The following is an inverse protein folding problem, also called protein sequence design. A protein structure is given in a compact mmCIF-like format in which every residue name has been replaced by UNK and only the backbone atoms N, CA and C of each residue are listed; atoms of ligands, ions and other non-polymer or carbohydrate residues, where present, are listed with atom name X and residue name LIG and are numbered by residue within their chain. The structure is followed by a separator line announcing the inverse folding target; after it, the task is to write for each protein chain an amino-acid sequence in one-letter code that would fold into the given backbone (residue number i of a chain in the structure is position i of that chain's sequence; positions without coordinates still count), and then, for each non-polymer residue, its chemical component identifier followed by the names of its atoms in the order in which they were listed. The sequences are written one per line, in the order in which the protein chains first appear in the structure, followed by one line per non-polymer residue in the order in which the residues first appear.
data_IF_184844450722
#
_entry.id   IF_184844450722
#
_cell.length_a   1.000
_cell.length_b   1.000
_cell.length_c   1.000
_cell.angle_alpha   90.00
_cell.angle_beta   90.00
_cell.angle_gamma   90.00
#
_symmetry.space_group_name_H-M   'P 1'
#
loop_
_entity.id
_entity.type
_entity.pdbx_description
1 polymer ?
#
# COMPACT_ATOMS: atom_id res chain seq x y z
N UNK A 1 20.09 0.97 14.69
CA UNK A 1 19.11 -0.79 14.50
C UNK A 1 17.95 -0.15 14.55
N UNK A 2 17.09 -0.70 13.56
CA UNK A 2 15.72 -0.47 13.20
C UNK A 2 14.77 -1.94 13.76
N UNK A 3 14.13 -2.42 14.76
CA UNK A 3 13.08 -3.50 14.71
C UNK A 3 11.75 -3.08 14.53
N UNK A 4 11.13 -4.27 13.96
CA UNK A 4 9.34 -4.04 13.67
C UNK A 4 8.56 -5.48 13.85
N UNK A 5 7.83 -6.06 14.54
CA UNK A 5 6.65 -6.94 14.13
C UNK A 5 6.20 -6.76 13.43
N UNK A 6 5.26 -7.31 12.58
CA UNK A 6 4.32 -7.74 11.56
C UNK A 6 3.87 -9.15 11.50
N UNK A 7 2.30 -8.66 11.14
CA UNK A 7 2.14 -10.56 10.89
C UNK A 7 2.09 -10.86 9.84
N UNK A 8 2.52 -10.46 8.84
CA UNK A 8 3.39 -11.20 6.92
C UNK A 8 4.41 -10.15 7.12
N UNK A 9 5.10 -10.93 6.28
CA UNK A 9 6.30 -10.25 5.68
C UNK A 9 5.49 -9.90 4.07
N UNK A 10 5.52 -7.97 4.43
CA UNK A 10 4.32 -7.46 3.12
C UNK A 10 5.46 -6.55 2.30
N UNK A 11 5.33 -5.39 1.26
CA UNK A 11 5.84 -4.65 0.57
C UNK A 11 5.56 -3.44 1.45
N UNK A 12 4.42 -3.55 2.47
CA UNK A 12 3.85 -2.42 3.27
C UNK A 12 4.74 -2.08 4.17
N UNK A 13 4.74 -3.84 5.04
CA UNK A 13 5.54 -3.87 6.30
C UNK A 13 7.10 -3.43 6.11
N UNK A 14 7.89 -3.30 5.14
CA UNK A 14 9.34 -2.95 4.26
C UNK A 14 9.32 -1.34 4.66
N UNK A 15 8.10 -1.27 3.74
CA UNK A 15 8.01 0.71 3.69
C UNK A 15 7.94 1.45 4.60
N UNK A 16 6.71 0.68 5.69
CA UNK A 16 6.73 1.48 7.23
C UNK A 16 7.68 1.56 8.20
N UNK A 17 8.87 0.06 7.82
CA UNK A 17 9.76 0.23 8.95
C UNK A 17 10.87 0.98 8.47
N UNK A 18 10.92 1.30 7.19
CA UNK A 18 11.76 2.45 6.43
C UNK A 18 11.25 3.61 7.13
N UNK A 19 10.39 3.60 6.79
CA UNK A 19 9.67 5.19 7.08
C UNK A 19 10.20 5.30 8.83
N UNK A 20 9.72 4.60 9.21
CA UNK A 20 9.80 4.73 10.86
C UNK A 20 11.73 4.97 11.24
N UNK A 21 12.24 4.15 10.47
CA UNK A 21 13.61 4.43 10.23
C UNK A 21 14.36 5.73 9.88
N UNK A 22 13.68 6.12 8.68
CA UNK A 22 14.31 7.49 8.31
C UNK A 22 13.80 8.88 8.98
N UNK A 23 12.87 9.30 10.04
CA UNK A 23 12.27 9.80 10.50
C UNK A 23 13.19 9.73 11.73
N UNK A 24 13.82 8.54 12.56
CA UNK A 24 14.53 8.55 13.58
C UNK A 24 15.75 8.80 13.53
N UNK A 25 16.75 8.51 12.32
CA UNK A 25 17.94 7.99 12.02
C UNK A 25 18.45 9.19 10.77
N UNK A 26 17.51 9.25 9.87
CA UNK A 26 17.66 10.46 8.32
C UNK A 26 17.79 9.34 7.04
N UNK A 27 17.85 9.31 6.15
CA UNK A 27 17.96 8.91 4.91
C UNK A 27 19.38 8.04 4.83
N UNK A 28 19.49 6.63 4.96
CA UNK A 28 20.92 6.11 4.60
C UNK A 28 21.14 6.63 2.70
N UNK A 29 22.49 6.13 2.52
CA UNK A 29 22.78 6.35 1.26
C UNK A 29 22.77 5.02 0.87
N UNK A 30 22.17 4.01 1.02
CA UNK A 30 22.66 2.82 0.31
C UNK A 30 21.78 1.98 1.58
N UNK A 31 20.92 0.80 0.99
CA UNK A 31 20.36 -0.41 1.80
C UNK A 31 21.15 -1.53 1.36
N UNK A 32 21.44 -2.58 2.03
CA UNK A 32 21.60 -4.09 1.75
C UNK A 32 20.83 -5.12 1.97
N UNK A 33 20.08 -5.72 1.01
CA UNK A 33 18.95 -6.74 1.15
C UNK A 33 19.60 -7.69 0.39
N UNK A 34 18.72 -8.91 0.95
CA UNK A 34 18.68 -10.30 0.03
C UNK A 34 18.30 -10.53 -1.58
N UNK A 35 18.15 -11.59 -1.77
CA UNK A 35 17.58 -11.20 -2.88
C UNK A 35 16.02 -12.07 -2.81
N UNK A 36 15.43 -11.46 -1.79
CA UNK A 36 14.04 -11.35 -1.68
C UNK A 36 13.15 -10.91 -3.20
N UNK A 37 11.90 -11.67 -3.52
CA UNK A 37 11.30 -11.01 -4.54
C UNK A 37 10.45 -9.25 -4.18
N UNK A 38 10.60 -9.52 -3.03
CA UNK A 38 10.20 -7.84 -2.56
C UNK A 38 10.83 -6.46 -3.20
N UNK A 39 12.02 -7.19 -3.23
CA UNK A 39 13.30 -6.16 -3.79
C UNK A 39 13.82 -6.20 -5.16
N UNK A 40 12.73 -7.56 -5.87
CA UNK A 40 13.44 -7.78 -7.22
C UNK A 40 11.58 -8.47 -8.14
N UNK A 41 12.09 -7.61 -9.35
CA UNK A 41 10.91 -8.51 -9.92
C UNK A 41 11.86 -9.89 -10.80
N UNK A 42 10.81 -10.47 -10.37
CA UNK A 42 11.40 -12.27 -10.93
C UNK A 42 10.47 -11.99 -12.58
N UNK A 43 10.71 -11.73 -13.22
CA UNK A 43 10.34 -11.97 -14.86
C UNK A 43 10.88 -11.37 -16.08
N UNK A 44 10.06 -12.23 -17.20
CA UNK A 44 10.73 -11.63 -18.39
C UNK A 44 10.53 -10.21 -18.38
N UNK A 45 11.42 -9.38 -19.31
CA UNK A 45 11.80 -8.00 -19.07
C UNK A 45 10.51 -6.37 -19.88
N UNK A 46 9.19 -7.88 -20.28
CA UNK A 46 8.39 -7.16 -20.73
C UNK A 46 7.13 -6.95 -19.89
N UNK A 47 7.07 -6.43 -18.89
CA UNK A 47 5.94 -5.78 -17.92
C UNK A 47 6.75 -4.54 -18.05
N UNK A 48 6.09 -3.25 -17.75
CA UNK A 48 6.64 -2.01 -17.75
C UNK A 48 6.60 -1.52 -16.56
N UNK A 49 7.12 -1.77 -15.52
CA UNK A 49 7.77 -1.47 -14.11
C UNK A 49 9.21 -2.61 -13.80
N UNK A 50 10.01 -1.73 -14.07
CA UNK A 50 11.37 -2.69 -14.00
C UNK A 50 11.82 -2.63 -12.46
N UNK A 51 10.78 -1.75 -11.29
CA UNK A 51 10.83 -1.57 -10.27
C UNK A 51 9.95 -2.07 -9.16
N UNK A 52 10.42 -2.90 -8.27
CA UNK A 52 9.27 -2.96 -7.18
C UNK A 52 8.47 -1.83 -6.46
N UNK A 53 7.30 -1.67 -5.67
CA UNK A 53 6.67 -0.55 -4.79
C UNK A 53 8.01 -0.40 -3.94
N UNK A 54 8.58 -1.04 -3.65
CA UNK A 54 9.67 -0.71 -2.35
C UNK A 54 10.61 -0.31 -3.26
N UNK A 55 10.99 -0.80 -3.75
CA UNK A 55 11.90 -0.46 -5.01
C UNK A 55 11.93 1.12 -5.59
N UNK A 56 10.65 1.20 -5.71
CA UNK A 56 10.08 2.79 -6.25
C UNK A 56 10.47 3.66 -5.00
N UNK A 57 10.27 3.43 -3.80
CA UNK A 57 9.80 4.33 -2.64
C UNK A 57 11.42 4.83 -2.38
N UNK A 58 12.54 3.55 -2.63
CA UNK A 58 13.82 3.97 -2.37
C UNK A 58 14.11 4.51 -3.24
N UNK A 59 14.16 3.99 -4.13
CA UNK A 59 14.57 5.68 -5.58
C UNK A 59 13.99 7.15 -5.47
N UNK A 60 12.98 7.68 -4.71
CA UNK A 60 12.10 8.78 -4.97
C UNK A 60 12.57 9.44 -3.53
N UNK A 61 13.34 8.56 -2.64
CA UNK A 61 14.06 8.58 -1.40
C UNK A 61 15.54 8.94 -2.10
N UNK A 62 16.05 8.79 -3.16
CA UNK A 62 17.19 8.65 -3.48
C UNK A 62 18.40 7.82 -2.68
N UNK A 63 17.77 6.59 -2.26
CA UNK A 63 18.14 5.96 -1.59
C UNK A 63 18.67 4.01 -2.50
N UNK A 64 19.98 3.75 -2.54
CA UNK A 64 20.29 2.84 -3.40
C UNK A 64 20.39 2.00 -2.53
N UNK A 65 19.16 0.93 -3.61
CA UNK A 65 19.18 -0.50 -3.38
C UNK A 65 20.26 -1.83 -4.13
N UNK A 66 20.96 -1.95 -2.93
CA UNK A 66 22.02 -3.08 -3.32
C UNK A 66 21.43 -4.36 -2.41
N UNK A 67 21.35 -5.12 -3.73
CA UNK A 67 21.20 -6.70 -3.54
C UNK A 67 22.38 -7.22 -3.44
N UNK A 68 23.17 -8.10 -2.70
CA UNK A 68 24.12 -8.17 -2.22
C UNK A 68 24.27 -9.84 -3.24
N UNK A 69 25.34 -10.09 -3.99
CA UNK A 69 25.35 -11.89 -4.34
C UNK A 69 26.36 -11.84 -3.72
N UNK A 70 26.92 -11.41 -2.90
CA UNK A 70 28.19 -11.98 -1.89
C UNK A 70 28.23 -12.73 -0.20
N UNK A 71 28.92 -14.08 0.20
CA UNK A 71 28.58 -14.46 1.15
C UNK A 71 29.73 -13.47 2.49
N UNK A 72 30.08 -12.48 1.96
CA UNK A 72 31.27 -12.14 3.12
C UNK A 72 30.69 -11.21 4.45
N UNK A 73 29.65 -10.77 3.80
CA UNK A 73 28.63 -9.69 4.53
C UNK A 73 27.92 -10.56 5.61
N UNK A 74 27.61 -11.63 4.61
CA UNK A 74 26.13 -12.12 5.12
C UNK A 74 26.74 -13.12 6.06
N UNK A 75 27.82 -13.26 6.57
CA UNK A 75 28.79 -14.48 7.62
C UNK A 75 28.93 -13.43 8.71
N UNK A 76 28.83 -12.18 8.80
CA UNK A 76 28.89 -11.40 10.19
C UNK A 76 27.18 -10.83 10.82
N UNK A 77 26.60 -10.43 9.58
CA UNK A 77 25.50 -10.17 9.79
C UNK A 77 24.68 -10.91 10.48
N UNK A 78 24.59 -12.26 9.88
CA UNK A 78 24.35 -13.47 10.27
C UNK A 78 24.08 -14.16 11.87
N UNK A 79 25.69 -13.55 12.11
CA UNK A 79 25.96 -14.01 13.89
C UNK A 79 25.42 -13.01 14.71
N UNK A 80 25.62 -11.79 14.19
CA UNK A 80 25.13 -10.71 14.60
C UNK A 80 23.25 -10.86 15.08
N UNK A 81 22.50 -11.59 14.42
CA UNK A 81 20.82 -11.11 13.66
C UNK A 81 20.80 -12.69 14.40
N UNK A 82 21.60 -13.66 14.63
CA UNK A 82 20.99 -14.62 15.45
C UNK A 82 20.82 -14.24 17.14
N UNK A 83 22.12 -14.23 17.44
CA UNK A 83 22.39 -13.48 18.57
C UNK A 83 21.06 -12.51 19.06
N UNK A 84 21.00 -11.89 18.23
CA UNK A 84 19.96 -11.21 18.23
C UNK A 84 18.13 -11.57 18.23
N UNK A 85 17.80 -12.47 17.26
CA UNK A 85 17.01 -13.34 17.07
C UNK A 85 17.06 -14.76 18.54
N UNK A 86 17.61 -14.82 18.87
CA UNK A 86 17.89 -15.85 19.95
C UNK A 86 17.50 -14.91 21.38
N UNK A 87 18.13 -13.60 21.62
CA UNK A 87 17.85 -12.71 22.97
C UNK A 87 16.28 -12.25 22.77
N UNK A 88 15.97 -11.83 21.74
CA UNK A 88 14.74 -10.86 21.32
C UNK A 88 13.66 -12.31 22.17
N UNK A 89 13.52 -13.45 21.53
CA UNK A 89 12.59 -14.16 22.26
C UNK A 89 12.64 -14.39 23.71
N UNK A 90 13.87 -15.14 24.07
CA UNK A 90 13.87 -14.99 25.72
C UNK A 90 13.62 -13.67 26.86
N UNK A 91 13.48 -12.10 26.07
CA UNK A 91 13.34 -10.97 26.89
C UNK A 91 12.41 -11.18 26.97
N UNK A 92 12.15 -11.31 25.76
CA UNK A 92 9.96 -10.85 25.40
C UNK A 92 9.14 -11.73 26.67
N UNK A 93 10.33 -13.30 26.50
CA UNK A 93 9.21 -14.09 27.68
C UNK A 93 9.56 -13.87 29.08
N UNK A 94 10.78 -13.40 29.17
CA UNK A 94 11.19 -12.96 30.91
C UNK A 94 9.95 -11.56 30.95
N UNK A 95 9.95 -10.61 30.18
CA UNK A 95 8.87 -9.30 30.34
C UNK A 95 7.57 -9.51 30.46
N UNK A 96 6.82 -11.26 29.85
CA UNK A 96 5.77 -11.38 29.59
C UNK A 96 5.56 -10.54 28.54
N UNK A 97 6.20 -10.18 27.73
CA UNK A 97 5.39 -9.80 26.31
C UNK A 97 5.30 -10.58 25.26
N UNK A 98 3.30 -10.39 25.31
CA UNK A 98 2.81 -11.06 24.38
C UNK A 98 1.65 -10.11 23.42
N UNK A 99 1.71 -10.66 22.01
CA UNK A 99 1.11 -9.76 20.64
C UNK A 99 2.02 -9.18 20.41
N UNK A 100 1.61 -8.48 19.02
CA UNK A 100 2.61 -7.65 17.98
C UNK A 100 2.69 -6.06 18.30
N UNK A 101 1.64 -6.02 19.45
CA UNK A 101 1.50 -4.27 19.84
C UNK A 101 2.87 -3.93 20.88
N UNK A 102 2.08 -4.69 21.66
CA UNK A 102 2.79 -5.46 22.80
C UNK A 102 4.67 -5.15 22.80
N UNK A 103 4.84 -5.96 21.92
CA UNK A 103 5.74 -6.13 21.29
C UNK A 103 6.86 -4.92 20.65
N UNK A 104 6.29 -4.60 19.71
CA UNK A 104 6.27 -3.27 18.97
C UNK A 104 6.44 -2.15 20.00
N UNK A 105 6.10 -1.96 21.10
CA UNK A 105 6.12 -0.60 22.23
C UNK A 105 7.20 -1.19 22.88
N UNK A 106 7.46 -2.79 23.31
CA UNK A 106 8.88 -3.14 24.00
C UNK A 106 10.19 -2.94 23.47
N UNK A 107 10.01 -3.31 22.13
CA UNK A 107 11.40 -2.75 20.77
C UNK A 107 12.20 -1.69 21.64
N UNK A 108 11.79 -0.25 21.95
CA UNK A 108 12.92 0.18 21.84
C UNK A 108 13.49 0.04 23.31
N UNK A 109 12.96 -0.39 24.53
CA UNK A 109 13.48 -1.04 25.50
C UNK A 109 14.69 -1.38 25.23
N UNK A 110 14.13 -2.64 24.38
CA UNK A 110 14.74 -3.93 23.82
C UNK A 110 16.42 -2.82 23.24
N UNK A 111 15.70 -2.88 22.25
CA UNK A 111 17.31 -2.08 21.42
C UNK A 111 18.02 -1.34 22.01
N UNK A 112 17.70 -0.35 22.99
CA UNK A 112 18.39 0.28 23.75
C UNK A 112 19.54 -0.67 24.53
N UNK A 113 19.03 -1.58 25.30
CA UNK A 113 19.84 -2.60 26.02
C UNK A 113 20.69 -3.56 25.40
N UNK A 114 20.61 -4.34 24.21
CA UNK A 114 20.80 -4.86 22.88
C UNK A 114 22.24 -4.06 22.66
N UNK A 115 21.83 -2.71 22.27
CA UNK A 115 23.07 -2.01 21.36
C UNK A 115 23.85 -1.80 23.08
N UNK A 116 23.99 -1.46 23.98
CA UNK A 116 24.36 -1.00 24.93
C UNK A 116 25.40 -2.19 25.26
N UNK A 117 24.68 -3.63 25.16
CA UNK A 117 25.44 -4.94 25.62
C UNK A 117 26.57 -5.38 24.23
N UNK A 118 26.47 -5.07 23.47
CA UNK A 118 26.63 -5.70 21.76
C UNK A 118 26.92 -4.64 20.89
N UNK A 119 26.64 -3.24 21.09
CA UNK A 119 27.02 -2.81 19.85
C UNK A 119 28.89 -2.65 20.16
N UNK A 120 29.58 -2.69 18.33
CA UNK A 120 30.85 -2.09 18.70
C UNK A 120 30.97 -1.06 17.60
N UNK A 121 31.70 -0.13 17.92
CA UNK A 121 32.23 1.24 17.30
C UNK A 121 32.59 1.06 16.18
N UNK A 122 31.91 1.89 15.45
CA UNK A 122 32.01 1.94 13.72
C UNK A 122 33.83 2.24 13.72
N UNK A 123 34.12 0.98 12.35
CA UNK A 123 35.55 1.18 12.34
C UNK A 123 35.97 2.94 11.36
N UNK A 124 34.70 3.40 10.77
CA UNK A 124 35.11 4.80 10.52
C UNK A 124 33.64 5.25 11.01
N UNK A 125 33.26 6.32 11.81
CA UNK A 125 32.44 7.06 13.18
C UNK A 125 32.08 8.05 11.90
N UNK A 126 32.34 8.64 10.87
CA UNK A 126 31.22 9.89 10.67
C UNK A 126 29.74 9.15 9.68
N UNK A 127 29.01 9.70 10.42
CA UNK A 127 27.53 9.24 9.71
C UNK A 127 27.17 10.13 8.27
N UNK A 128 26.70 8.70 7.76
CA UNK A 128 26.53 9.17 6.64
C UNK A 128 25.05 9.25 6.05
N UNK A 129 24.35 9.62 6.76
CA UNK A 129 22.69 9.95 6.81
C UNK A 129 22.20 11.26 6.33
N UNK A 130 21.70 11.00 5.57
CA UNK A 130 21.66 12.51 4.82
C UNK A 130 20.08 12.89 5.69
N UNK A 131 19.76 14.42 5.98
CA UNK A 131 18.48 14.87 6.53
C UNK A 131 17.30 14.49 5.42
N UNK A 132 16.18 14.33 5.99
CA UNK A 132 15.49 13.75 5.42
C UNK A 132 14.53 15.17 5.07
N UNK A 133 14.18 16.07 3.87
CA UNK A 133 14.08 17.16 3.29
C UNK A 133 12.30 17.23 2.72
N UNK A 134 11.89 15.89 2.68
CA UNK A 134 10.60 15.76 2.41
C UNK A 134 9.71 16.36 3.64
N UNK A 135 8.67 16.92 3.16
CA UNK A 135 7.82 17.09 4.09
C UNK A 135 6.77 16.30 4.62
N UNK A 136 6.04 15.65 5.44
CA UNK A 136 5.11 14.67 6.09
C UNK A 136 4.24 14.29 5.12
N UNK A 137 3.76 15.41 4.39
CA UNK A 137 2.46 14.73 3.71
C UNK A 137 3.31 13.99 2.18
N UNK A 138 4.91 14.39 1.89
CA UNK A 138 5.53 14.26 0.75
C UNK A 138 5.93 12.45 1.08
N UNK A 139 6.64 12.60 2.34
CA UNK A 139 6.67 11.49 2.70
C UNK A 139 5.63 10.11 2.42
N UNK A 140 4.78 10.66 3.25
CA UNK A 140 3.01 9.86 3.21
C UNK A 140 2.65 9.51 1.37
N UNK A 141 2.94 10.59 0.99
CA UNK A 141 2.25 10.10 -0.60
C UNK A 141 3.47 9.00 -1.13
N UNK A 142 4.96 9.01 -0.81
CA UNK A 142 6.15 8.46 -1.43
C UNK A 142 6.02 6.86 -0.72
N UNK A 143 5.40 6.81 0.18
CA UNK A 143 5.55 5.76 0.97
C UNK A 143 3.91 4.56 0.78
N UNK A 144 3.36 5.62 -0.24
CA UNK A 144 1.46 4.75 -0.56
C UNK A 144 2.27 4.02 -1.37
N UNK A 145 0.90 3.04 -1.96
CA UNK A 145 1.03 2.13 -2.90
C UNK A 145 0.81 3.25 -4.20
N UNK A 146 1.90 2.73 -5.74
CA UNK A 146 1.41 3.69 -6.62
C UNK A 146 0.95 2.75 -7.82
N UNK A 147 -0.17 3.30 -7.99
CA UNK A 147 -0.62 2.32 -9.63
C UNK A 147 -1.15 3.57 -10.35
N UNK A 148 -1.05 3.04 -11.71
CA UNK A 148 -1.67 3.93 -13.32
C UNK A 148 -2.63 3.53 -13.44
N UNK A 149 -3.63 4.35 -13.51
CA UNK A 149 -5.01 3.80 -14.65
C UNK A 149 -5.33 5.20 -15.31
N UNK A 150 -5.87 4.55 -16.42
CA UNK A 150 -6.42 5.11 -17.52
C UNK A 150 -7.95 5.61 -17.19
N UNK A 151 -8.10 6.76 -17.26
CA UNK A 151 -9.65 7.17 -17.33
C UNK A 151 -10.19 7.23 -18.58
N UNK A 152 -11.69 6.42 -18.10
CA UNK A 152 -12.52 5.78 -19.91
C UNK A 152 -12.84 7.52 -20.04
N UNK A 153 -13.75 7.84 -21.51
CA UNK A 153 -14.33 8.42 -21.66
C UNK A 153 -15.86 9.03 -21.29
N UNK A 154 -15.92 7.80 -20.37
CA UNK A 154 -17.12 8.23 -18.97
C UNK A 154 -16.64 8.55 -17.82
N UNK A 155 -15.24 9.89 -18.03
CA UNK A 155 -14.90 9.84 -16.83
C UNK A 155 -15.03 9.07 -15.38
N UNK A 156 -14.55 7.76 -15.74
CA UNK A 156 -14.50 6.85 -14.58
C UNK A 156 -13.25 5.77 -14.84
N UNK A 157 -12.57 5.31 -13.73
CA UNK A 157 -11.47 3.87 -13.43
C UNK A 157 -11.65 3.58 -12.90
N UNK A 158 -11.33 2.19 -12.78
CA UNK A 158 -11.45 0.85 -12.05
C UNK A 158 -10.03 0.86 -10.88
N UNK A 159 -10.57 1.02 -10.00
CA UNK A 159 -9.24 0.50 -8.93
C UNK A 159 -9.88 -0.75 -7.61
N UNK A 160 -8.87 -1.26 -7.31
CA UNK A 160 -9.23 -2.81 -6.52
C UNK A 160 -10.77 -3.26 -6.54
N UNK A 161 -11.23 -3.33 -8.10
CA UNK A 161 -12.51 -3.62 -8.17
C UNK A 161 -13.90 -2.52 -8.20
N UNK A 162 -13.37 -1.42 -7.44
CA UNK A 162 -14.09 -0.64 -6.91
C UNK A 162 -14.48 0.51 -8.35
N UNK A 163 -15.33 0.79 -9.28
CA UNK A 163 -15.85 1.64 -9.83
C UNK A 163 -15.94 3.13 -9.01
N UNK A 164 -14.65 4.32 -9.78
CA UNK A 164 -14.62 5.34 -9.16
C UNK A 164 -15.19 6.13 -9.90
N UNK A 165 -15.85 7.50 -9.88
CA UNK A 165 -16.58 7.97 -11.13
C UNK A 165 -15.86 9.77 -10.66
N UNK A 166 -15.13 10.30 -11.57
CA UNK A 166 -14.97 11.81 -11.22
C UNK A 166 -16.27 12.81 -12.04
N UNK A 167 -16.06 13.96 -11.36
CA UNK A 167 -17.21 14.91 -11.73
C UNK A 167 -16.83 15.45 -12.98
N UNK A 168 -17.96 15.37 -13.83
CA UNK A 168 -18.01 16.18 -15.26
C UNK A 168 -17.69 17.50 -15.18
N UNK A 169 -16.90 18.07 -14.35
CA UNK A 169 -16.25 19.66 -14.80
C UNK A 169 -15.47 19.89 -15.95
N UNK A 170 -15.05 20.58 -16.32
CA UNK A 170 -14.32 21.46 -18.28
C UNK A 170 -12.98 20.72 -17.96
N UNK A 171 -12.41 20.72 -16.28
CA UNK A 171 -11.00 20.37 -16.26
C UNK A 171 -10.96 19.22 -16.26
N UNK A 172 -11.78 18.19 -15.56
CA UNK A 172 -12.14 16.90 -15.92
C UNK A 172 -12.32 16.01 -17.29
N UNK A 173 -13.05 17.12 -17.73
CA UNK A 173 -13.31 16.41 -19.05
C UNK A 173 -12.28 16.10 -19.78
N UNK A 174 -10.92 17.11 -20.11
CA UNK A 174 -9.79 16.95 -20.22
C UNK A 174 -8.97 15.20 -20.28
N UNK A 175 -9.63 14.64 -19.39
CA UNK A 175 -8.92 13.55 -18.06
C UNK A 175 -8.93 12.39 -19.44
N UNK A 176 -10.27 12.44 -19.90
CA UNK A 176 -10.90 11.19 -20.81
C UNK A 176 -9.44 10.64 -21.62
N UNK A 177 -8.99 9.60 -21.32
CA UNK A 177 -8.27 9.06 -22.10
C UNK A 177 -6.62 8.93 -21.62
N UNK A 178 -6.50 9.89 -20.57
CA UNK A 178 -5.30 10.54 -19.83
C UNK A 178 -5.27 9.20 -18.54
N UNK A 179 -3.65 9.15 -18.26
CA UNK A 179 -3.63 8.63 -17.19
C UNK A 179 -3.30 8.86 -15.91
N UNK A 180 -3.84 8.89 -14.83
CA UNK A 180 -3.52 9.43 -13.54
C UNK A 180 -3.26 8.17 -12.24
N UNK A 181 -2.64 8.68 -11.43
CA UNK A 181 -1.48 7.92 -10.25
C UNK A 181 -2.77 7.47 -9.26
N UNK A 182 -2.90 6.21 -8.84
CA UNK A 182 -3.54 5.91 -7.82
C UNK A 182 -2.85 5.92 -6.58
N UNK A 183 -3.23 6.79 -5.22
CA UNK A 183 -1.85 6.19 -4.04
C UNK A 183 -3.27 5.53 -2.85
N UNK A 184 -2.60 4.28 -2.72
CA UNK A 184 -3.34 3.34 -1.45
C UNK A 184 -2.58 3.34 -0.46
N UNK A 185 -3.01 3.59 0.74
CA UNK A 185 -2.17 4.19 1.76
C UNK A 185 -2.38 2.82 2.43
N UNK A 186 -1.48 2.91 3.54
CA UNK A 186 -1.42 1.48 4.55
C UNK A 186 -2.88 1.83 5.27
N UNK A 187 -3.71 2.78 5.67
CA UNK A 187 -4.57 3.00 6.47
C UNK A 187 -5.80 2.71 5.65
N UNK A 188 -5.75 2.61 4.00
CA UNK A 188 -6.80 2.25 3.47
C UNK A 188 -7.45 3.22 2.55
N UNK A 189 -7.08 4.65 2.82
CA UNK A 189 -7.21 5.87 2.09
C UNK A 189 -6.74 5.84 0.82
N UNK A 190 -7.55 6.12 0.12
CA UNK A 190 -7.12 6.77 -1.55
C UNK A 190 -6.70 8.09 -1.77
N UNK A 191 -5.48 8.14 -2.79
CA UNK A 191 -6.34 9.43 -3.09
C UNK A 191 -5.40 9.24 -5.10
N UNK A 192 -5.94 10.15 -5.40
CA UNK A 192 -5.98 9.85 -6.83
C UNK A 192 -5.74 11.50 -7.59
N UNK A 193 -4.74 11.48 -8.55
CA UNK A 193 -3.64 12.51 -8.74
C UNK A 193 -3.33 12.37 -10.44
N UNK A 194 -3.58 13.84 -10.93
CA UNK A 194 -3.13 13.60 -12.81
C UNK A 194 -2.07 15.06 -12.26
N UNK A 195 -0.77 14.39 -12.75
CA UNK A 195 0.44 15.32 -12.29
C UNK A 195 0.29 16.00 -10.73
N UNK A 196 0.43 17.33 -10.31
CA UNK A 196 0.02 17.93 -9.69
C UNK A 196 -1.16 17.92 -8.60
N UNK A 197 -2.30 17.75 -9.74
CA UNK A 197 -3.61 18.02 -9.10
C UNK A 197 -4.19 17.11 -8.27
N UNK A 198 -4.87 17.27 -7.30
CA UNK A 198 -5.48 16.10 -6.66
C UNK A 198 -6.82 15.99 -7.36
N UNK A 199 -7.44 14.52 -7.49
CA UNK A 199 -8.61 14.28 -8.28
C UNK A 199 -9.70 14.24 -7.33
N UNK A 200 -10.99 14.87 -7.33
CA UNK A 200 -11.89 14.12 -6.01
C UNK A 200 -12.45 13.10 -7.13
N UNK A 201 -13.09 12.02 -6.48
CA UNK A 201 -13.51 11.03 -7.12
C UNK A 201 -14.66 10.28 -6.01
N UNK A 202 -15.89 10.08 -6.63
CA UNK A 202 -16.96 9.37 -5.92
C UNK A 202 -16.70 7.79 -6.22
N UNK A 203 -16.49 6.79 -4.79
CA UNK A 203 -16.40 5.17 -5.43
C UNK A 203 -17.76 4.77 -5.31
N UNK A 204 -18.04 3.75 -6.60
CA UNK A 204 -19.20 3.28 -6.95
C UNK A 204 -18.94 2.04 -7.03
N UNK A 205 -19.47 1.13 -6.00
CA UNK A 205 -19.55 -0.33 -5.77
C UNK A 205 -20.58 -1.45 -6.79
N UNK A 206 -20.03 -1.91 -7.79
CA UNK A 206 -20.57 -2.56 -8.55
C UNK A 206 -20.75 -4.19 -8.53
N UNK A 207 -20.26 -4.48 -6.60
CA UNK A 207 -20.48 -5.87 -5.86
C UNK A 207 -21.82 -5.55 -5.67
N UNK A 208 -22.62 -4.81 -5.48
CA UNK A 208 -24.16 -4.23 -4.97
C UNK A 208 -25.15 -4.65 -5.86
N UNK A 209 -24.56 -4.83 -7.12
CA UNK A 209 -26.04 -5.32 -8.03
C UNK A 209 -26.37 -6.88 -7.62
N UNK A 210 -27.60 -6.58 -5.96
CA UNK A 210 -28.49 -7.48 -6.30
C UNK A 210 -29.49 -6.73 -5.72
N UNK A 211 -30.11 -5.46 -6.39
CA UNK A 211 -31.46 -5.51 -5.73
C UNK A 211 -31.76 -4.30 -7.06
N UNK A 212 -32.90 -4.81 -7.85
CA UNK A 212 -33.99 -4.62 -8.45
C UNK A 212 -34.89 -3.39 -8.16
N UNK A 213 -34.23 -1.71 -8.68
CA UNK A 213 -35.27 -0.74 -8.57
C UNK A 213 -35.28 -0.16 -7.34
N UNK A 214 -34.40 1.60 -7.47
CA UNK A 214 -34.66 2.33 -7.16
C UNK A 214 -34.68 3.76 -7.67
N UNK A 215 -35.25 4.18 -8.20
CA UNK A 215 -35.79 5.44 -9.02
C UNK A 215 -34.52 6.69 -8.71
N UNK A 216 -33.56 7.11 -9.44
CA UNK A 216 -32.71 7.87 -9.40
C UNK A 216 -32.67 8.98 -10.53
N UNK A 217 -32.43 10.18 -9.79
CA UNK A 217 -32.88 11.28 -11.04
C UNK A 217 -32.22 11.37 -12.19
N UNK A 218 -33.26 11.78 -13.40
CA UNK A 218 -33.45 11.58 -14.49
C UNK A 218 -32.27 12.22 -15.85
N UNK A 219 -31.25 12.28 -15.26
CA UNK A 219 -30.07 13.17 -16.19
C UNK A 219 -28.74 12.68 -16.36
N UNK A 220 -28.40 11.33 -15.14
CA UNK A 220 -27.18 10.44 -15.26
C UNK A 220 -27.66 8.57 -15.30
N UNK A 221 -28.83 8.40 -15.35
CA UNK A 221 -29.25 7.21 -15.38
C UNK A 221 -28.72 6.01 -16.69
N UNK A 222 -29.14 7.20 -17.75
CA UNK A 222 -28.94 6.83 -19.08
C UNK A 222 -27.31 6.20 -19.79
N UNK A 223 -26.67 7.09 -19.36
CA UNK A 223 -24.77 6.95 -19.03
C UNK A 223 -24.41 5.81 -18.11
N UNK A 224 -25.03 5.35 -16.73
CA UNK A 224 -24.26 4.61 -15.85
C UNK A 224 -24.90 3.46 -16.06
N UNK A 225 -26.48 3.26 -16.50
CA UNK A 225 -26.97 2.17 -16.73
C UNK A 225 -26.53 1.38 -17.71
N UNK A 226 -25.89 2.31 -19.44
CA UNK A 226 -25.38 1.82 -19.98
C UNK A 226 -23.81 1.03 -20.14
N UNK A 227 -23.08 1.81 -19.20
CA UNK A 227 -22.03 1.31 -18.44
C UNK A 227 -22.06 0.40 -17.74
N UNK A 228 -23.10 -0.02 -16.93
CA UNK A 228 -23.56 -1.47 -16.39
C UNK A 228 -24.01 -2.45 -17.33
N UNK A 229 -24.20 -2.59 -18.19
CA UNK A 229 -25.02 -3.07 -19.21
C UNK A 229 -23.77 -3.59 -20.02
N UNK A 230 -23.07 -2.56 -20.66
CA UNK A 230 -21.82 -3.76 -21.33
C UNK A 230 -21.06 -4.19 -20.79
N UNK A 231 -20.86 -3.92 -19.61
CA UNK A 231 -19.77 -4.46 -18.69
C UNK A 231 -20.45 -5.79 -18.11
N UNK A 232 -22.09 -5.89 -18.11
CA UNK A 232 -22.36 -7.04 -18.11
C UNK A 232 -22.15 -8.52 -18.83
N UNK A 233 -22.45 -7.71 -20.25
CA UNK A 233 -22.28 -8.37 -21.28
C UNK A 233 -20.77 -8.86 -21.58
N UNK A 234 -19.80 -8.13 -21.48
CA UNK A 234 -18.74 -8.67 -21.26
C UNK A 234 -18.02 -9.69 -20.09
N UNK A 235 -18.38 -9.71 -19.10
CA UNK A 235 -18.57 -10.24 -17.98
C UNK A 235 -18.92 -12.12 -18.11
N UNK A 236 -20.03 -11.88 -18.35
CA UNK A 236 -20.93 -13.23 -18.72
C UNK A 236 -20.42 -14.54 -20.07
N UNK A 237 -20.03 -13.04 -21.23
CA UNK A 237 -19.16 -14.14 -21.96
C UNK A 237 -17.75 -14.76 -22.00
N UNK A 238 -16.93 -13.93 -20.89
CA UNK A 238 -15.60 -14.41 -20.16
C UNK A 238 -15.66 -15.47 -19.08
N UNK A 239 -16.70 -15.32 -18.62
CA UNK A 239 -16.40 -16.60 -17.87
C UNK A 239 -15.55 -16.15 -16.10
N UNK A 240 -15.46 -15.06 -15.69
CA UNK A 240 -14.37 -14.27 -15.02
C UNK A 240 -15.22 -14.47 -13.66
N UNK A 241 -15.80 -14.92 -13.23
CA UNK A 241 -16.44 -15.76 -11.92
C UNK A 241 -15.43 -15.45 -10.56
N UNK A 242 -14.05 -15.46 -10.83
CA UNK A 242 -12.44 -16.17 -10.22
C UNK A 242 -11.56 -14.88 -9.92
N UNK A 243 -10.60 -15.31 -8.59
CA UNK A 243 -10.76 -14.24 -7.79
C UNK A 243 -8.84 -13.65 -8.25
N UNK A 244 -8.01 -12.61 -8.60
CA UNK A 244 -7.06 -11.96 -8.39
C UNK A 244 -6.09 -11.92 -7.17
N UNK A 245 -5.13 -12.60 -7.54
CA UNK A 245 -4.46 -12.50 -6.29
C UNK A 245 -3.19 -11.40 -6.02
N UNK A 246 -3.06 -10.08 -6.63
CA UNK A 246 -2.56 -9.10 -7.32
C UNK A 246 -2.01 -7.93 -6.68
N UNK A 247 -3.07 -7.57 -5.87
CA UNK A 247 -3.60 -6.75 -5.20
C UNK A 247 -2.93 -6.36 -3.79
N UNK A 248 -2.81 -5.29 -3.10
CA UNK A 248 -2.26 -5.45 -1.95
C UNK A 248 -3.40 -5.67 -0.78
N UNK A 249 -3.38 -5.73 0.58
CA UNK A 249 -4.49 -5.82 1.99
C UNK A 249 -5.93 -5.11 1.84
N UNK A 250 -6.66 -5.35 1.54
CA UNK A 250 -8.56 -5.04 1.27
C UNK A 250 -8.49 -4.08 2.67
N UNK A 251 -7.64 -3.47 3.48
CA UNK A 251 -8.22 -2.42 4.52
C UNK A 251 -8.93 -0.99 3.75
N UNK A 252 -9.02 -0.87 2.85
CA UNK A 252 -9.40 0.43 1.49
C UNK A 252 -10.48 -0.07 1.17
N UNK A 253 -11.10 -1.42 0.62
CA UNK A 253 -11.73 -1.83 0.12
C UNK A 253 -13.01 -1.92 2.04
N UNK A 254 -12.74 -2.40 2.66
CA UNK A 254 -13.03 -2.51 4.28
C UNK A 254 -13.73 -0.95 4.06
N UNK A 255 -12.47 0.07 4.02
CA UNK A 255 -13.37 1.28 5.00
C UNK A 255 -14.22 1.98 3.74
N UNK A 256 -14.29 1.48 2.46
CA UNK A 256 -14.76 2.34 1.79
C UNK A 256 -16.27 1.73 1.12
N UNK A 257 -16.68 0.45 1.75
CA UNK A 257 -17.56 -0.73 2.04
C UNK A 257 -18.35 -0.16 2.84
N UNK A 258 -17.18 0.16 4.44
CA UNK A 258 -17.87 0.69 5.55
C UNK A 258 -18.60 2.49 5.09
N UNK A 259 -17.80 3.17 4.60
CA UNK A 259 -18.76 4.51 3.82
C UNK A 259 -19.66 4.10 3.44
N UNK A 260 -19.84 3.73 2.05
CA UNK A 260 -21.17 3.19 1.17
C UNK A 260 -22.16 2.78 2.58
N UNK A 261 -21.96 1.90 2.95
CA UNK A 261 -22.61 1.46 4.14
C UNK A 261 -23.71 2.49 4.82
N UNK A 262 -22.55 3.59 5.44
CA UNK A 262 -23.21 4.70 6.04
C UNK A 262 -23.74 5.80 5.15
N UNK A 263 -23.57 5.26 3.87
CA UNK A 263 -24.03 6.61 3.15
C UNK A 263 -25.70 5.98 2.90
N UNK A 264 -25.77 4.36 2.30
CA UNK A 264 -27.24 4.45 2.27
C UNK A 264 -27.25 2.41 2.96
N UNK A 265 -28.13 2.63 4.28
CA UNK A 265 -28.05 1.87 5.46
C UNK A 265 -29.09 0.55 4.50
N UNK A 266 -29.55 0.65 3.17
CA UNK A 266 -29.91 -0.53 2.49
C UNK A 266 -29.11 -1.63 2.71
N UNK A 267 -27.63 -1.32 2.42
CA UNK A 267 -26.38 -2.38 2.46
C UNK A 267 -25.79 -3.06 3.32
N UNK A 268 -26.62 -2.28 4.46
CA UNK A 268 -26.15 -3.05 6.26
C UNK A 268 -27.06 -4.71 6.44
N UNK A 269 -28.23 -4.74 6.10
CA UNK A 269 -28.56 -6.01 6.48
C UNK A 269 -30.04 -6.12 5.23
N UNK A 270 -29.42 -7.28 4.31
CA UNK A 270 -30.39 -7.85 3.26
C UNK A 270 -32.06 -8.25 3.74
N UNK A 271 -32.11 -8.28 5.05
CA UNK A 271 -33.35 -8.71 5.74
C UNK A 271 -34.48 -7.36 6.22
N UNK A 272 -34.63 -6.48 5.60
CA UNK A 272 -35.39 -5.08 5.65
C UNK A 272 -35.98 -5.04 4.54
N UNK A 273 -35.80 -5.80 3.62
CA UNK A 273 -36.53 -5.83 2.15
C UNK A 273 -38.05 -6.85 2.94
N UNK A 274 -38.67 -6.20 3.97
CA UNK A 274 -40.28 -6.95 3.86
C UNK A 274 -41.33 -6.23 3.07
N UNK A 275 -41.59 -7.11 2.11
CA UNK A 275 -42.50 -6.40 0.45
C UNK A 275 -43.35 -5.65 1.87
N UNK A 276 -44.34 -4.32 2.02
CA UNK A 276 -45.63 -3.98 2.00
C UNK A 276 -45.96 -3.09 0.49
#
# INVERSE_FOLDING_TARGET
MHLRFSESETAFDYMLATREYIEQHGKPVSLYSDKHAIFRVSGPENRNTTVTQFGRVLFDLAIELICANSSEAKGRVERANQTLQDRLIKEMRLEGVTGIEAANAWLATFIADFNRRFSRPARFPKDLHRPVQESPDELRDIFAWHDVRTVSKSLTFQYDKILYLMDPTEENSRLAGEKIKVLDYPDGTLAFHYGHRSLECQAFDKLACVDQGQIVDNKRLGTVLRLAQVKQDERESEGKRERSKKSPSRKAQVRVQEQLRAINPVLADPRFIQYR
#
